data_IF_615120858967
#
_entry.id   IF_615120858967
#
_cell.length_a   1.000
_cell.length_b   1.000
_cell.length_c   1.000
_cell.angle_alpha   90.00
_cell.angle_beta   90.00
_cell.angle_gamma   90.00
#
_symmetry.space_group_name_H-M   'P 1'
#
loop_
_entity.id
_entity.type
_entity.pdbx_description
1 polymer ?
#
# COMPACT_ATOMS: atom_id res chain seq x y z
N UNK A 1 1.65 -1.26 28.01
CA UNK A 1 0.99 -0.50 26.78
C UNK A 1 2.63 0.22 26.07
N UNK A 2 3.24 0.68 27.59
CA UNK A 2 4.54 2.18 26.78
C UNK A 2 5.26 1.60 25.85
N UNK A 3 5.28 -0.36 25.74
CA UNK A 3 6.41 -0.58 24.51
C UNK A 3 6.05 -0.54 22.87
N UNK A 4 4.67 -0.38 22.80
CA UNK A 4 3.60 0.54 21.57
C UNK A 4 4.17 1.62 21.32
N UNK A 5 4.59 2.11 22.35
CA UNK A 5 4.82 3.65 22.59
C UNK A 5 6.08 3.75 21.65
N UNK A 6 7.11 3.23 22.19
CA UNK A 6 8.67 3.27 22.25
C UNK A 6 9.19 2.65 21.09
N UNK A 7 8.23 1.57 20.46
CA UNK A 7 9.01 0.59 19.44
C UNK A 7 7.73 0.98 18.01
N UNK A 8 6.32 0.51 18.21
CA UNK A 8 5.36 0.41 17.31
C UNK A 8 5.00 1.38 16.77
N UNK A 9 4.96 2.47 17.30
CA UNK A 9 4.38 4.13 16.58
C UNK A 9 5.42 4.89 15.72
N UNK A 10 6.78 4.73 16.41
CA UNK A 10 7.53 5.48 15.91
C UNK A 10 8.22 4.28 14.57
N UNK A 11 8.48 3.43 14.47
CA UNK A 11 8.53 2.44 13.39
C UNK A 11 7.52 2.52 12.23
N UNK A 12 6.16 2.32 12.31
CA UNK A 12 5.07 2.54 11.62
C UNK A 12 4.88 4.08 11.07
N UNK A 13 5.27 4.99 11.87
CA UNK A 13 5.48 6.33 11.22
C UNK A 13 6.30 6.82 10.02
N UNK A 14 7.66 6.10 10.31
CA UNK A 14 9.10 5.75 9.40
C UNK A 14 8.22 5.27 7.97
N UNK A 15 7.60 4.01 8.63
CA UNK A 15 7.01 3.26 7.55
C UNK A 15 5.97 3.99 6.55
N UNK A 16 5.00 4.61 7.13
CA UNK A 16 4.41 5.18 6.47
C UNK A 16 4.86 6.35 5.27
N UNK A 17 5.76 7.26 6.37
CA UNK A 17 6.68 8.33 5.78
C UNK A 17 7.46 8.06 4.53
N UNK A 18 7.94 6.89 4.70
CA UNK A 18 8.77 5.92 3.20
C UNK A 18 7.47 5.83 1.90
N UNK A 19 6.12 5.04 2.95
CA UNK A 19 5.74 5.31 1.43
C UNK A 19 4.77 6.55 1.12
N UNK A 20 4.74 7.61 1.34
CA UNK A 20 4.12 8.88 1.05
C UNK A 20 5.38 9.17 0.28
N UNK A 21 7.08 9.33 0.59
CA UNK A 21 7.90 9.57 -0.44
C UNK A 21 8.02 8.95 -1.94
N UNK A 22 7.37 7.37 -1.31
CA UNK A 22 7.06 6.31 -2.62
C UNK A 22 6.04 7.00 -3.64
N UNK A 23 5.02 7.12 -3.05
CA UNK A 23 4.00 7.58 -3.92
C UNK A 23 4.17 9.02 -4.40
N UNK A 24 4.99 9.90 -4.07
CA UNK A 24 5.44 11.02 -4.68
C UNK A 24 6.08 11.09 -5.90
N UNK A 25 7.30 10.35 -5.58
CA UNK A 25 7.87 9.59 -6.97
C UNK A 25 7.00 9.17 -7.87
N UNK A 26 6.13 7.90 -7.32
CA UNK A 26 5.40 7.93 -8.68
C UNK A 26 4.29 8.48 -9.18
N UNK A 27 3.56 9.41 -8.37
CA UNK A 27 2.80 10.24 -9.05
C UNK A 27 3.79 11.32 -10.41
N UNK A 28 4.91 11.45 -10.00
CA UNK A 28 6.32 12.36 -10.60
C UNK A 28 6.61 11.05 -11.87
N UNK A 29 6.00 10.31 -11.88
CA UNK A 29 6.26 9.14 -13.26
C UNK A 29 5.21 9.10 -13.79
N UNK A 30 4.10 9.16 -13.45
CA UNK A 30 2.48 9.04 -13.96
C UNK A 30 2.64 10.53 -14.65
N UNK A 31 3.02 11.50 -14.10
CA UNK A 31 3.06 12.63 -14.54
C UNK A 31 4.08 13.20 -15.88
N UNK A 32 5.01 12.26 -15.54
CA UNK A 32 6.17 12.49 -16.78
C UNK A 32 5.95 11.55 -18.18
N UNK A 33 4.92 10.72 -17.83
CA UNK A 33 4.24 9.63 -18.76
C UNK A 33 2.87 9.60 -18.86
N UNK A 34 1.96 11.25 -19.02
CA UNK A 34 0.76 11.13 -19.74
C UNK A 34 0.28 10.20 -19.94
N UNK A 35 -0.91 9.35 -19.36
CA UNK A 35 -2.11 9.20 -20.67
C UNK A 35 -2.23 9.79 -21.83
N UNK A 36 -2.57 9.66 -22.85
CA UNK A 36 -3.41 10.34 -24.17
C UNK A 36 -4.72 10.14 -23.98
N UNK A 37 -5.42 11.19 -23.73
CA UNK A 37 -7.14 11.31 -23.44
C UNK A 37 -7.63 10.68 -24.52
N UNK A 38 -7.37 10.85 -25.97
CA UNK A 38 -7.80 10.31 -27.25
C UNK A 38 -6.93 9.12 -27.36
N UNK A 39 -6.29 8.03 -27.00
CA UNK A 39 -6.20 7.18 -27.45
C UNK A 39 -5.28 6.46 -26.18
N UNK A 40 -4.27 5.90 -26.70
CA UNK A 40 -3.29 4.88 -25.71
C UNK A 40 -1.52 4.79 -25.75
N UNK A 41 -1.37 5.34 -25.03
CA UNK A 41 0.17 5.95 -24.52
C UNK A 41 1.05 4.71 -25.38
N UNK A 42 1.13 3.41 -25.41
CA UNK A 42 1.70 1.86 -25.88
C UNK A 42 1.51 1.21 -24.43
N UNK A 43 2.02 -0.09 -24.38
CA UNK A 43 2.91 -0.63 -23.46
C UNK A 43 3.72 -1.45 -24.11
N UNK A 44 3.94 -1.99 -23.76
CA UNK A 44 5.40 -2.93 -23.67
C UNK A 44 5.06 -4.09 -23.27
N UNK A 45 4.84 -5.48 -23.72
CA UNK A 45 4.26 -7.12 -23.57
C UNK A 45 5.49 -7.42 -24.09
N UNK A 46 6.65 -8.45 -23.02
CA UNK A 46 7.04 -9.41 -24.14
C UNK A 46 8.25 -8.80 -24.25
N UNK A 47 8.56 -8.13 -24.89
CA UNK A 47 9.45 -6.85 -25.45
C UNK A 47 9.01 -6.80 -26.84
N UNK A 48 7.17 -6.55 -26.88
CA UNK A 48 6.85 -6.38 -28.06
C UNK A 48 5.71 -5.08 -27.18
N UNK A 49 6.09 -3.68 -28.23
CA UNK A 49 5.29 -2.64 -28.42
C UNK A 49 3.99 -2.45 -29.05
N UNK A 50 2.72 -2.34 -28.24
CA UNK A 50 1.73 -2.72 -28.22
C UNK A 50 0.98 -0.78 -27.94
N UNK A 51 0.40 -0.19 -29.17
CA UNK A 51 -0.15 0.95 -29.42
C UNK A 51 -1.89 0.81 -29.25
N UNK A 52 -2.22 -0.23 -28.97
CA UNK A 52 -4.30 -0.75 -29.06
C UNK A 52 -4.34 -1.12 -27.72
N UNK A 53 -5.63 -0.82 -27.22
CA UNK A 53 -5.58 -1.37 -25.83
C UNK A 53 -5.98 -3.22 -25.96
N UNK A 54 -6.87 -3.39 -27.15
CA UNK A 54 -7.55 -4.61 -27.12
C UNK A 54 -5.97 -5.40 -27.30
N UNK A 55 -5.29 -5.74 -28.53
CA UNK A 55 -3.60 -6.30 -28.50
C UNK A 55 -3.15 -6.42 -26.98
N UNK A 56 -3.26 -5.24 -26.30
CA UNK A 56 -1.89 -4.86 -25.21
C UNK A 56 -2.94 -5.99 -24.23
N UNK A 57 -4.32 -5.83 -24.04
CA UNK A 57 -5.22 -6.59 -23.04
C UNK A 57 -4.75 -8.14 -23.49
N UNK A 58 -5.36 -8.42 -25.09
CA UNK A 58 -5.54 -10.19 -24.91
C UNK A 58 -3.63 -10.61 -24.89
N UNK A 59 -2.65 -9.74 -25.27
CA UNK A 59 -1.24 -10.12 -24.72
C UNK A 59 -1.05 -10.53 -23.20
N UNK A 60 -1.68 -9.57 -22.89
CA UNK A 60 -1.71 -10.33 -21.18
C UNK A 60 -2.49 -10.83 -20.94
N UNK A 61 -3.03 -10.98 -21.30
CA UNK A 61 -4.16 -12.82 -21.22
C UNK A 61 -3.57 -13.65 -21.73
N UNK A 62 -2.87 -13.86 -22.82
CA UNK A 62 -1.88 -14.90 -23.28
C UNK A 62 -0.82 -15.17 -22.73
N UNK A 63 0.26 -13.67 -22.28
CA UNK A 63 1.14 -13.99 -21.17
C UNK A 63 0.66 -14.81 -19.76
N UNK A 64 -0.83 -14.49 -19.00
CA UNK A 64 -1.59 -15.14 -18.31
C UNK A 64 -1.75 -16.69 -18.43
N UNK A 65 -1.85 -16.94 -19.59
CA UNK A 65 -2.41 -18.74 -19.92
C UNK A 65 -0.82 -19.31 -20.10
N UNK A 66 0.02 -18.66 -20.27
CA UNK A 66 1.22 -19.03 -20.98
C UNK A 66 2.38 -19.03 -19.43
N UNK A 67 1.46 -18.60 -18.53
CA UNK A 67 2.32 -18.29 -17.32
C UNK A 67 2.53 -20.16 -16.72
N UNK A 68 3.05 -20.70 -16.66
CA UNK A 68 3.64 -21.88 -15.58
C UNK A 68 4.13 -21.75 -14.26
N UNK A 69 4.33 -20.30 -14.10
CA UNK A 69 5.70 -20.58 -13.04
C UNK A 69 4.88 -19.95 -11.78
N UNK A 70 5.04 -20.78 -10.59
CA UNK A 70 4.28 -19.69 -9.38
C UNK A 70 5.07 -18.26 -9.21
N UNK A 71 6.41 -18.06 -9.26
CA UNK A 71 7.00 -16.67 -9.61
C UNK A 71 6.58 -15.73 -10.29
N UNK A 72 6.70 -14.75 -9.25
CA UNK A 72 6.07 -13.08 -10.33
C UNK A 72 6.96 -13.33 -11.65
N UNK A 73 6.88 -13.13 -13.14
CA UNK A 73 7.06 -13.19 -14.22
C UNK A 73 7.51 -11.65 -14.78
N UNK A 74 8.48 -10.91 -15.52
CA UNK A 74 8.55 -9.74 -16.15
C UNK A 74 7.30 -9.61 -17.10
N UNK A 75 6.53 -8.52 -17.20
CA UNK A 75 5.33 -8.58 -18.56
C UNK A 75 6.09 -7.75 -19.22
N UNK A 76 6.32 -6.18 -18.88
CA UNK A 76 6.92 -5.56 -19.55
C UNK A 76 7.03 -4.27 -19.20
N UNK A 77 6.62 -3.37 -19.65
CA UNK A 77 6.72 -1.64 -18.90
C UNK A 77 5.27 -0.59 -19.44
N UNK A 78 4.77 -0.10 -18.65
CA UNK A 78 3.32 0.88 -18.80
C UNK A 78 3.49 2.07 -18.08
N UNK A 79 3.25 2.95 -18.95
CA UNK A 79 3.75 4.57 -18.61
C UNK A 79 5.14 4.54 -17.39
N UNK A 80 6.03 3.90 -17.85
CA UNK A 80 7.26 4.23 -17.01
C UNK A 80 7.23 2.99 -16.03
N UNK A 81 6.02 2.39 -15.21
CA UNK A 81 6.43 1.11 -14.08
C UNK A 81 6.42 0.37 -15.06
N UNK A 82 7.42 -0.95 -14.26
CA UNK A 82 8.00 -1.93 -14.80
C UNK A 82 6.72 -2.86 -14.36
N UNK A 83 6.05 -3.79 -15.21
CA UNK A 83 5.18 -4.79 -14.96
C UNK A 83 5.68 -6.10 -15.02
N UNK A 84 5.24 -6.96 -13.12
CA UNK A 84 5.00 -7.85 -13.64
C UNK A 84 3.75 -9.08 -13.60
N UNK A 85 3.51 -10.16 -13.62
CA UNK A 85 2.67 -10.75 -13.69
C UNK A 85 3.21 -11.78 -12.75
N UNK A 86 1.93 -11.68 -11.44
CA UNK A 86 1.76 -12.94 -10.55
C UNK A 86 0.56 -13.67 -10.88
N UNK A 87 0.79 -15.10 -10.41
CA UNK A 87 -0.28 -15.85 -10.08
C UNK A 87 -0.59 -15.98 -8.56
N UNK A 88 -1.83 -15.27 -8.37
CA UNK A 88 -2.42 -15.62 -6.66
C UNK A 88 -2.65 -17.19 -6.88
N UNK A 89 -2.29 -18.10 -6.01
CA UNK A 89 -2.53 -19.31 -5.85
C UNK A 89 -3.99 -19.62 -4.36
N UNK A 90 -4.40 -18.16 -3.62
CA UNK A 90 -5.56 -18.13 -2.86
C UNK A 90 -6.70 -17.73 -3.79
N UNK A 91 -6.51 -16.70 -4.48
CA UNK A 91 -7.82 -16.48 -5.22
C UNK A 91 -7.90 -17.16 -6.38
N UNK A 92 -6.91 -17.95 -6.97
CA UNK A 92 -7.36 -18.46 -8.30
C UNK A 92 -7.62 -17.66 -9.55
N UNK A 93 -6.36 -16.34 -9.21
CA UNK A 93 -6.47 -15.05 -9.92
C UNK A 93 -4.90 -14.55 -9.81
N UNK A 94 -5.00 -13.80 -11.29
CA UNK A 94 -3.80 -13.47 -12.04
C UNK A 94 -4.08 -11.88 -11.80
N UNK A 95 -2.62 -11.46 -11.16
CA UNK A 95 -2.23 -10.09 -10.60
C UNK A 95 -0.83 -9.57 -11.39
N UNK A 96 -1.50 -8.06 -11.82
CA UNK A 96 0.47 -7.52 -12.36
C UNK A 96 0.14 -6.76 -11.43
N UNK A 97 1.93 -6.45 -10.52
CA UNK A 97 2.30 -5.77 -10.13
C UNK A 97 3.41 -4.74 -11.16
N UNK A 98 2.55 -3.14 -10.34
CA UNK A 98 3.68 -2.08 -11.37
C UNK A 98 4.71 -1.76 -10.31
N UNK A 99 5.91 -1.85 -10.67
CA UNK A 99 6.66 -1.78 -9.97
C UNK A 99 7.60 0.02 -10.61
N UNK A 100 7.58 0.54 -9.05
CA UNK A 100 7.76 1.71 -9.23
C UNK A 100 8.94 1.62 -7.69
N UNK A 101 8.32 2.98 -7.35
CA UNK A 101 8.83 3.36 -5.82
C UNK A 101 8.04 2.61 -4.73
N UNK A 102 6.61 2.53 -5.04
CA UNK A 102 6.10 1.26 -4.61
C UNK A 102 5.39 0.98 -5.33
N UNK A 103 4.86 -0.34 -5.26
CA UNK A 103 4.46 -1.30 -5.53
C UNK A 103 3.17 -1.17 -5.80
N UNK A 104 2.57 -1.29 -6.85
CA UNK A 104 1.19 -0.99 -7.30
C UNK A 104 0.38 -2.33 -7.50
N UNK A 105 -0.29 -3.56 -6.48
CA UNK A 105 -0.83 -4.88 -7.49
C UNK A 105 -2.27 -4.33 -7.96
N UNK A 106 -2.44 -4.71 -9.12
CA UNK A 106 -3.64 -4.89 -9.95
C UNK A 106 -4.36 -6.16 -10.22
N UNK A 107 -5.70 -6.75 -9.68
CA UNK A 107 -5.72 -8.02 -10.24
C UNK A 107 -6.73 -8.21 -11.42
N UNK A 108 -6.11 -9.31 -12.19
CA UNK A 108 -6.87 -9.18 -14.00
C UNK A 108 -7.69 -9.72 -13.88
N UNK A 109 -8.68 -9.51 -15.05
CA UNK A 109 -10.11 -10.29 -14.79
C UNK A 109 -9.91 -10.77 -16.36
N UNK A 110 -11.38 -11.10 -16.69
CA UNK A 110 -11.00 -12.13 -18.39
C UNK A 110 -11.74 -11.09 -19.22
N UNK A 111 -11.38 -9.65 -19.00
CA UNK A 111 -11.70 -8.72 -20.27
C UNK A 111 -10.11 -8.22 -20.46
N UNK A 112 -10.20 -8.47 -21.32
CA UNK A 112 -8.51 -7.24 -22.15
C UNK A 112 -8.51 -6.24 -21.83
N UNK A 113 -9.29 -5.42 -22.84
CA UNK A 113 -9.97 -3.77 -22.21
C UNK A 113 -9.85 -3.58 -20.94
N UNK A 114 -10.42 -4.35 -20.61
CA UNK A 114 -10.91 -3.94 -19.00
C UNK A 114 -9.32 -3.99 -17.73
N UNK A 115 -9.10 -4.99 -18.26
CA UNK A 115 -7.43 -4.75 -17.44
C UNK A 115 -6.75 -3.84 -17.61
N UNK A 116 -6.56 -3.21 -19.07
CA UNK A 116 -6.13 -1.79 -19.34
C UNK A 116 -6.88 -0.76 -18.67
N UNK A 117 -7.80 -0.88 -18.57
CA UNK A 117 -8.36 0.35 -17.84
C UNK A 117 -8.24 0.56 -16.31
N UNK A 118 -8.16 -0.93 -15.65
CA UNK A 118 -8.03 -1.30 -14.11
C UNK A 118 -6.27 -0.55 -13.78
N UNK A 119 -5.69 -0.71 -14.85
CA UNK A 119 -3.90 -0.43 -14.54
C UNK A 119 -3.89 1.39 -14.92
N UNK A 120 -5.05 1.45 -15.55
CA UNK A 120 -5.10 2.97 -15.76
C UNK A 120 -5.67 3.86 -14.30
N UNK A 121 -6.79 2.90 -14.26
CA UNK A 121 -7.01 3.35 -12.96
C UNK A 121 -6.52 3.34 -11.35
N UNK A 122 -6.12 2.43 -11.68
CA UNK A 122 -4.48 1.75 -10.41
C UNK A 122 -3.53 3.10 -10.24
N UNK A 123 -3.24 3.80 -11.95
CA UNK A 123 -2.13 4.56 -11.40
C UNK A 123 -2.68 6.37 -11.42
N UNK A 124 -4.22 6.62 -11.61
CA UNK A 124 -5.03 7.69 -11.55
C UNK A 124 -5.34 7.59 -10.06
N UNK A 125 -5.27 6.75 -9.16
CA UNK A 125 -5.62 6.25 -8.01
C UNK A 125 -4.80 6.63 -6.96
N UNK A 126 -3.42 6.69 -7.40
CA UNK A 126 -1.63 6.79 -6.52
C UNK A 126 -2.02 8.41 -5.88
N UNK A 127 -2.48 9.57 -6.51
CA UNK A 127 -2.68 10.43 -5.51
C UNK A 127 -3.51 10.87 -4.37
N UNK A 128 -4.66 9.72 -4.87
CA UNK A 128 -6.13 9.18 -3.43
C UNK A 128 -5.32 8.53 -2.66
N UNK A 129 -4.24 7.65 -3.24
CA UNK A 129 -3.78 7.13 -1.71
C UNK A 129 -2.78 7.75 -1.13
N UNK A 130 -1.84 8.81 -1.70
CA UNK A 130 -1.24 9.67 -1.35
C UNK A 130 -1.85 10.17 0.29
N UNK A 131 -2.65 10.77 -0.39
CA UNK A 131 -3.72 11.55 0.84
C UNK A 131 -3.91 10.75 1.65
N UNK A 132 -4.46 9.39 1.63
CA UNK A 132 -4.63 8.62 2.49
C UNK A 132 -4.01 8.03 3.46
N UNK A 133 -2.32 8.00 2.80
CA UNK A 133 -1.54 7.67 3.79
C UNK A 133 -0.86 8.36 4.35
N UNK A 134 -0.95 10.15 4.01
CA UNK A 134 -1.07 11.28 4.82
C UNK A 134 -1.41 11.17 6.26
N UNK A 135 -3.15 10.59 5.50
CA UNK A 135 -3.95 10.95 6.87
C UNK A 135 -3.71 10.05 7.97
N UNK A 136 -3.49 8.71 7.48
CA UNK A 136 -2.69 7.72 8.04
C UNK A 136 -1.84 7.86 9.14
N UNK A 137 -0.67 8.69 8.89
CA UNK A 137 0.28 9.20 9.16
C UNK A 137 0.20 10.03 10.49
N UNK A 138 -0.85 11.09 10.44
CA UNK A 138 -1.65 11.93 10.96
C UNK A 138 -2.09 11.17 12.14
N UNK A 139 -3.25 10.07 11.56
CA UNK A 139 -3.55 9.36 13.01
C UNK A 139 -2.96 8.40 13.85
N UNK A 140 -2.10 7.81 13.00
CA UNK A 140 -0.77 7.31 13.93
C UNK A 140 -0.36 8.18 15.18
N UNK A 141 0.01 9.77 14.59
CA UNK A 141 0.98 10.60 15.63
C UNK A 141 -0.33 10.85 16.68
N UNK A 142 -1.56 10.99 16.18
CA UNK A 142 -2.68 11.21 17.58
C UNK A 142 -2.78 10.20 17.80
N UNK A 143 -2.91 9.24 17.55
CA UNK A 143 -3.18 8.35 19.03
C UNK A 143 -1.59 7.91 19.55
N UNK A 144 -0.06 8.26 19.09
CA UNK A 144 1.12 8.32 19.88
C UNK A 144 0.78 9.25 20.98
N UNK A 145 0.60 10.51 20.43
CA UNK A 145 -0.01 11.42 21.66
C UNK A 145 -1.00 11.00 22.78
N UNK A 146 -2.12 11.22 22.00
CA UNK A 146 -3.27 10.18 23.25
C UNK A 146 -2.49 8.83 23.95
N UNK A 147 -1.78 8.06 23.79
CA UNK A 147 -1.23 6.96 24.28
C UNK A 147 -0.24 7.56 25.25
N UNK A 148 0.43 8.47 25.02
CA UNK A 148 1.34 9.08 25.71
C UNK A 148 0.99 9.74 26.68
N UNK A 149 -0.33 10.55 26.67
CA UNK A 149 -1.08 10.99 27.75
C UNK A 149 -1.49 10.31 29.02
N UNK A 150 -2.10 9.14 28.16
CA UNK A 150 -3.20 8.16 29.00
C UNK A 150 -1.98 7.32 29.75
N UNK A 151 -0.71 7.27 29.37
CA UNK A 151 0.56 6.36 30.00
C UNK A 151 0.91 7.71 31.21
N UNK A 152 0.73 9.22 31.11
CA UNK A 152 1.10 10.06 31.86
C UNK A 152 -0.09 10.91 33.11
N UNK A 153 -0.91 10.10 33.29
CA UNK A 153 -1.78 9.97 34.21
C UNK A 153 -1.75 8.76 34.73
N UNK A 154 -1.78 9.66 36.24
CA UNK A 154 -1.44 8.48 37.31
C UNK A 154 -2.64 7.85 37.28
N UNK A 155 -2.56 6.68 37.82
CA UNK A 155 -3.76 5.34 37.68
C UNK A 155 -4.34 5.89 39.32
N UNK A 156 -5.43 6.52 38.97
CA UNK A 156 -6.36 7.02 40.41
C UNK A 156 -6.31 5.99 41.62
N UNK A 157 -6.14 4.66 40.81
CA UNK A 157 -6.61 3.39 41.81
C UNK A 157 -5.12 3.26 42.51
N UNK A 158 -4.05 4.14 42.65
CA UNK A 158 -2.56 3.86 43.37
C UNK A 158 -3.23 4.66 45.05
N UNK A 159 -3.80 5.92 44.68
CA UNK A 159 -4.24 6.99 46.03
C UNK A 159 -4.82 5.49 46.64
N UNK A 160 -5.57 5.25 45.73
CA UNK A 160 -7.08 4.44 46.65
C UNK A 160 -6.27 3.13 47.62
N UNK A 161 -5.21 2.79 46.65
CA UNK A 161 -4.85 1.21 47.15
C UNK A 161 -3.71 1.52 48.17
N UNK A 162 -3.36 3.04 48.29
CA UNK A 162 -2.36 3.56 49.36
C UNK A 162 -3.12 3.77 50.64
N UNK A 163 -4.46 4.48 50.78
CA UNK A 163 -5.20 4.69 51.62
C UNK A 163 -5.50 3.21 52.28
N UNK A 164 -5.79 2.46 51.28
CA UNK A 164 -6.52 1.25 52.07
C UNK A 164 -5.85 0.31 52.49
N UNK A 165 -4.19 0.34 52.06
CA UNK A 165 -3.01 -0.36 52.89
C UNK A 165 -2.71 0.42 54.22
N UNK A 166 -2.41 1.61 54.10
CA UNK A 166 -2.36 1.81 55.11
C UNK A 166 -3.25 2.07 56.65
N UNK A 167 -4.54 1.54 56.01
CA UNK A 167 -5.78 1.74 56.95
C UNK A 167 -5.38 -0.30 57.80
N UNK A 168 -5.11 -0.76 57.12
CA UNK A 168 -4.92 -2.25 57.68
C UNK A 168 -3.86 -2.45 58.48
N UNK A 169 -2.64 -1.50 58.18
CA UNK A 169 -1.16 -1.87 59.22
C UNK A 169 -1.49 -1.23 60.46
N UNK A 170 -2.34 -0.39 60.59
CA UNK A 170 -2.86 0.07 62.34
C UNK A 170 -3.83 -0.82 63.09
N UNK A 171 -4.15 -2.15 62.26
CA UNK A 171 -5.29 -3.09 63.24
C UNK A 171 -4.29 -4.01 63.59
N UNK A 172 -2.74 -4.52 62.94
CA UNK A 172 -2.21 -5.17 63.23
C UNK A 172 -0.80 -4.92 64.19
N UNK A 173 -1.16 -3.84 65.28
CA UNK A 173 -0.20 -3.50 66.13
C UNK A 173 -1.22 -3.17 67.67
#
# INVERSE_FOLDING_TARGET
MEDKLLKYFPAEIERQTGYIRGFEADIQTVTTHPQIVEGFCGMEILGKHYMEKEDAGEMILAACKEMKATEPIPLGSYRGFQMELSFDSFRHDFDITLKGAVSHRVSLGTDARGNIIRLDNALSSIPEKLEKAHEQLTNLQNQQEATRAELGKPFPQEAELAEKSARLAELDA
#
